data_IF_329470618409
#
_entry.id   IF_329470618409
#
_cell.length_a   1.000
_cell.length_b   1.000
_cell.length_c   1.000
_cell.angle_alpha   90.00
_cell.angle_beta   90.00
_cell.angle_gamma   90.00
#
_symmetry.space_group_name_H-M   'P 1'
#
loop_
_entity.id
_entity.type
_entity.pdbx_description
1 polymer ?
#
# COMPACT_ATOMS: atom_id res chain seq x y z
N UNK A 1 44.34 -40.89 13.75
CA UNK A 1 42.92 -40.95 13.79
C UNK A 1 42.92 -39.83 12.18
N UNK A 2 42.89 -40.82 11.28
CA UNK A 2 42.25 -41.31 10.18
C UNK A 2 41.03 -40.42 9.32
N UNK A 3 41.86 -39.83 8.40
CA UNK A 3 41.06 -39.35 7.34
C UNK A 3 39.84 -39.96 7.01
N UNK A 4 38.41 -39.93 6.23
CA UNK A 4 38.00 -40.77 5.91
C UNK A 4 36.97 -39.84 4.39
N UNK A 5 37.46 -39.91 3.03
CA UNK A 5 36.69 -39.48 2.10
C UNK A 5 35.45 -40.01 1.81
N UNK A 6 34.38 -39.30 0.84
CA UNK A 6 33.29 -39.93 0.47
C UNK A 6 32.64 -38.77 -0.58
N UNK A 7 32.88 -39.34 -1.85
CA UNK A 7 32.46 -38.89 -3.35
C UNK A 7 30.87 -38.83 -3.41
N UNK A 8 30.29 -38.01 -4.20
CA UNK A 8 29.26 -38.67 -5.41
C UNK A 8 27.78 -38.72 -5.20
N UNK A 9 26.67 -37.71 -5.97
CA UNK A 9 25.89 -38.37 -6.45
C UNK A 9 24.96 -36.82 -6.72
N UNK A 10 24.87 -36.53 -7.93
CA UNK A 10 23.89 -36.96 -9.27
C UNK A 10 22.58 -36.12 -9.05
N UNK A 11 21.83 -35.12 -10.05
CA UNK A 11 20.71 -35.02 -10.09
C UNK A 11 20.62 -34.08 -10.98
N UNK A 12 20.33 -34.78 -12.49
CA UNK A 12 19.76 -33.77 -12.97
C UNK A 12 18.19 -33.95 -13.41
N UNK A 13 17.90 -32.80 -13.37
CA UNK A 13 16.33 -32.62 -13.92
C UNK A 13 15.61 -31.68 -15.02
N UNK A 14 15.22 -32.01 -16.30
CA UNK A 14 15.00 -32.04 -17.90
C UNK A 14 14.56 -30.26 -17.63
N UNK A 15 15.01 -30.05 -18.68
CA UNK A 15 14.22 -28.71 -19.16
C UNK A 15 12.82 -29.16 -20.70
N UNK A 16 11.90 -29.35 -20.52
CA UNK A 16 10.99 -28.79 -21.35
C UNK A 16 10.93 -29.08 -22.80
N UNK A 17 10.22 -30.04 -22.99
CA UNK A 17 9.48 -30.04 -23.90
C UNK A 17 9.44 -29.10 -25.38
N UNK A 18 9.49 -29.86 -26.31
CA UNK A 18 8.95 -29.47 -27.80
C UNK A 18 7.90 -29.04 -28.51
N UNK A 19 7.88 -28.65 -29.13
CA UNK A 19 6.84 -28.79 -30.81
C UNK A 19 5.84 -27.90 -30.71
N UNK A 20 6.06 -27.45 -32.26
CA UNK A 20 5.75 -26.36 -32.92
C UNK A 20 3.86 -26.75 -33.44
N UNK A 21 3.28 -25.73 -33.34
CA UNK A 21 2.07 -25.76 -34.67
C UNK A 21 1.85 -24.87 -34.66
N UNK A 22 1.57 -24.11 -36.53
CA UNK A 22 0.73 -23.11 -37.36
C UNK A 22 -0.07 -23.06 -37.60
N UNK A 23 -1.03 -22.51 -37.52
CA UNK A 23 -1.77 -22.63 -38.94
C UNK A 23 -1.76 -20.45 -39.23
N UNK A 24 -2.38 -20.79 -40.66
CA UNK A 24 -2.32 -19.53 -41.14
C UNK A 24 -4.01 -19.63 -41.98
N UNK A 25 -4.80 -18.67 -42.00
CA UNK A 25 -5.28 -18.49 -43.70
C UNK A 25 -5.75 -16.84 -43.80
N UNK A 26 -5.86 -16.67 -44.72
CA UNK A 26 -5.51 -15.41 -45.66
C UNK A 26 -6.36 -14.31 -45.89
N UNK A 27 -6.02 -13.52 -46.48
CA UNK A 27 -6.66 -12.31 -46.84
C UNK A 27 -7.88 -12.39 -47.47
N UNK A 28 -8.55 -10.58 -47.02
CA UNK A 28 -9.41 -9.87 -48.13
C UNK A 28 -9.77 -8.79 -47.86
N UNK A 29 -10.23 -8.18 -48.34
CA UNK A 29 -9.08 -6.44 -48.92
C UNK A 29 -10.85 -5.31 -47.91
N UNK A 30 -10.52 -4.27 -47.82
CA UNK A 30 -10.64 -2.93 -47.97
C UNK A 30 -11.99 -2.24 -47.59
N UNK A 31 -12.01 -1.54 -46.31
CA UNK A 31 -12.55 0.16 -47.13
C UNK A 31 -12.66 1.25 -45.74
N UNK A 32 -12.19 2.14 -46.28
CA UNK A 32 -12.02 3.44 -45.61
C UNK A 32 -13.65 3.78 -44.66
N UNK A 33 -13.55 4.32 -43.84
CA UNK A 33 -14.38 5.22 -43.09
C UNK A 33 -13.50 6.35 -42.08
N UNK A 34 -13.66 7.50 -42.53
CA UNK A 34 -13.11 9.32 -42.12
C UNK A 34 -14.30 8.97 -40.81
N UNK A 35 -14.34 9.10 -39.63
CA UNK A 35 -15.23 9.58 -38.53
C UNK A 35 -13.96 9.93 -37.28
N UNK A 36 -14.08 11.64 -37.38
CA UNK A 36 -13.73 12.43 -36.64
C UNK A 36 -13.98 11.99 -35.01
N UNK A 37 -13.47 11.83 -34.01
CA UNK A 37 -14.11 11.88 -32.60
C UNK A 37 -14.74 13.49 -32.66
N UNK A 38 -15.86 14.01 -32.97
CA UNK A 38 -16.61 14.51 -31.90
C UNK A 38 -17.01 14.49 -31.44
N UNK A 39 -16.13 15.24 -29.91
CA UNK A 39 -17.61 15.37 -28.38
C UNK A 39 -18.63 14.47 -27.89
N UNK A 40 -17.70 13.71 -27.14
CA UNK A 40 -18.93 14.00 -25.57
C UNK A 40 -17.59 13.35 -23.99
N UNK A 41 -17.05 14.02 -23.77
CA UNK A 41 -16.74 13.61 -22.54
C UNK A 41 -17.62 13.97 -22.01
N UNK A 42 -18.61 12.75 -21.70
CA UNK A 42 -20.02 12.77 -21.03
C UNK A 42 -19.44 11.40 -20.23
N UNK A 43 -18.68 10.25 -19.98
CA UNK A 43 -18.90 9.52 -18.94
C UNK A 43 -18.45 10.33 -17.92
N UNK A 44 -19.71 10.21 -17.28
CA UNK A 44 -19.67 10.22 -15.88
C UNK A 44 -19.43 9.03 -15.61
N UNK A 45 -18.32 9.04 -15.00
CA UNK A 45 -17.92 7.80 -14.26
C UNK A 45 -19.18 7.67 -13.14
N UNK A 46 -20.24 6.73 -13.47
CA UNK A 46 -21.15 6.15 -12.52
C UNK A 46 -20.52 5.63 -11.36
N UNK A 47 -20.15 6.35 -10.45
CA UNK A 47 -19.98 5.75 -9.23
C UNK A 47 -20.27 4.70 -9.10
N UNK A 48 -20.31 3.16 -8.80
CA UNK A 48 -20.90 2.49 -7.97
C UNK A 48 -20.37 2.57 -6.60
N UNK A 49 -21.29 2.95 -6.36
CA UNK A 49 -21.46 4.23 -4.93
C UNK A 49 -20.63 2.87 -3.59
N UNK A 50 -19.64 2.70 -3.91
CA UNK A 50 -18.56 2.68 -2.69
C UNK A 50 -18.63 4.02 -1.49
N UNK A 51 -19.72 3.30 -0.57
CA UNK A 51 -19.36 4.66 0.20
C UNK A 51 -17.90 5.24 0.48
N UNK A 52 -17.15 5.24 -0.39
CA UNK A 52 -15.38 5.42 -0.34
C UNK A 52 -15.38 6.60 -0.53
N UNK A 53 -14.84 7.53 0.80
CA UNK A 53 -14.75 9.37 0.26
C UNK A 53 -13.15 9.11 -0.35
N UNK A 54 -12.91 9.17 -1.18
CA UNK A 54 -11.11 9.53 -1.23
C UNK A 54 -11.26 11.47 -1.51
N UNK A 55 -9.89 11.70 -1.52
CA UNK A 55 -9.72 13.39 -2.33
C UNK A 55 -8.02 13.40 -2.15
N UNK A 56 -7.51 13.72 -2.88
CA UNK A 56 -6.03 14.15 -2.80
C UNK A 56 -5.83 15.61 -2.87
N UNK A 57 -4.84 16.12 -2.48
CA UNK A 57 -4.28 17.72 -1.43
C UNK A 57 -5.68 18.02 -0.73
N UNK A 58 -6.40 17.39 -0.03
CA UNK A 58 -7.12 17.68 0.93
C UNK A 58 -7.47 16.69 1.72
N UNK A 59 -8.08 16.81 3.01
CA UNK A 59 -8.79 15.73 3.75
C UNK A 59 -9.91 15.39 3.01
N UNK A 60 -10.37 14.51 3.16
CA UNK A 60 -11.98 13.96 2.36
C UNK A 60 -13.13 14.42 3.32
N UNK A 61 -14.33 14.66 3.04
CA UNK A 61 -15.06 15.06 3.86
C UNK A 61 -15.80 13.68 4.83
N UNK A 62 -15.96 14.11 6.27
CA UNK A 62 -16.46 13.01 6.98
C UNK A 62 -14.85 11.97 7.34
N UNK A 63 -14.14 12.52 6.81
CA UNK A 63 -12.71 11.43 7.23
C UNK A 63 -12.72 11.23 8.65
N UNK A 64 -12.42 9.86 9.02
CA UNK A 64 -12.13 9.89 11.09
C UNK A 64 -10.40 10.68 11.60
N UNK A 65 -10.93 11.92 11.40
CA UNK A 65 -10.13 12.78 11.93
C UNK A 65 -9.61 12.68 13.76
N UNK A 66 -9.88 12.13 14.16
CA UNK A 66 -9.86 11.66 15.48
C UNK A 66 -9.36 10.12 15.51
N UNK A 67 -9.63 9.49 14.84
CA UNK A 67 -8.74 7.97 14.43
C UNK A 67 -7.34 8.11 14.09
N UNK A 68 -7.21 9.15 12.67
CA UNK A 68 -6.18 9.54 11.97
C UNK A 68 -6.66 11.28 12.08
N UNK A 69 -5.53 11.60 12.93
CA UNK A 69 -5.49 13.27 12.56
C UNK A 69 -4.47 13.56 11.97
N UNK A 70 -4.24 14.54 11.08
CA UNK A 70 -3.20 14.86 10.22
C UNK A 70 -1.65 15.33 11.28
N UNK A 71 -0.89 15.13 11.40
CA UNK A 71 0.25 15.49 12.09
C UNK A 71 0.36 17.34 11.87
N UNK A 72 0.41 17.88 13.21
CA UNK A 72 0.91 19.67 13.32
C UNK A 72 2.16 19.69 12.12
N UNK A 73 1.89 20.68 11.06
CA UNK A 73 2.78 21.18 10.04
C UNK A 73 2.93 20.10 9.58
N UNK A 74 2.10 19.31 9.11
CA UNK A 74 2.26 18.29 7.85
C UNK A 74 0.99 19.24 6.97
N UNK A 75 1.22 18.26 5.38
CA UNK A 75 -0.01 18.94 4.24
C UNK A 75 -0.76 17.46 4.02
N UNK A 76 -1.98 17.29 4.34
CA UNK A 76 -2.47 16.13 3.40
C UNK A 76 -2.49 16.13 1.86
N UNK A 77 -1.47 15.30 1.53
CA UNK A 77 -1.75 14.79 0.12
C UNK A 77 -2.52 14.22 -0.54
N UNK A 78 -3.09 13.33 0.19
CA UNK A 78 -4.11 12.11 0.05
C UNK A 78 -4.59 11.72 1.27
N UNK A 79 -6.43 11.33 1.55
CA UNK A 79 -6.89 10.83 2.24
C UNK A 79 -8.17 10.01 1.33
N UNK A 80 -8.34 8.89 1.95
CA UNK A 80 -9.33 7.52 1.68
C UNK A 80 -10.02 7.25 2.69
N UNK A 81 -11.39 7.29 3.14
CA UNK A 81 -11.68 6.67 3.68
C UNK A 81 -13.11 5.46 3.40
N UNK A 82 -13.34 4.26 3.94
CA UNK A 82 -14.54 3.38 3.27
C UNK A 82 -14.89 3.00 5.11
N UNK A 83 -16.00 3.32 5.57
CA UNK A 83 -16.72 3.00 6.86
C UNK A 83 -17.98 1.89 5.59
N UNK A 84 -17.89 2.05 4.68
CA UNK A 84 -19.29 0.70 4.74
C UNK A 84 -18.53 -0.73 4.66
N UNK A 85 -17.11 -1.04 4.07
CA UNK A 85 -16.34 -2.05 4.07
C UNK A 85 -16.21 -2.52 5.83
N UNK A 86 -16.11 -4.29 5.70
CA UNK A 86 -16.19 -4.50 6.85
C UNK A 86 -14.75 -5.45 6.89
N UNK A 87 -13.52 -5.19 7.88
CA UNK A 87 -12.98 -4.02 8.37
C UNK A 87 -14.04 -2.76 7.52
N UNK A 88 -13.68 -1.62 8.14
CA UNK A 88 -13.61 -0.36 7.41
C UNK A 88 -12.63 0.09 7.29
N UNK A 89 -12.03 0.90 6.54
CA UNK A 89 -10.47 1.28 5.85
C UNK A 89 -10.50 2.89 5.79
N UNK A 90 -9.09 3.10 6.34
CA UNK A 90 -8.87 4.86 6.27
C UNK A 90 -7.35 4.80 5.78
N UNK A 91 -7.26 5.69 5.14
CA UNK A 91 -5.50 5.92 4.66
C UNK A 91 -5.21 7.52 4.56
N UNK A 92 -4.48 7.87 4.82
CA UNK A 92 -3.75 9.32 5.03
C UNK A 92 -2.61 9.10 4.53
N UNK A 93 -2.03 10.23 3.65
CA UNK A 93 -1.15 10.00 3.20
C UNK A 93 -0.74 11.58 3.41
N UNK A 94 0.20 12.18 4.15
CA UNK A 94 0.90 12.97 4.91
C UNK A 94 2.34 13.15 4.03
N UNK A 95 2.69 14.45 4.01
CA UNK A 95 3.66 14.98 3.98
C UNK A 95 4.18 16.50 4.42
N UNK A 96 5.68 16.09 5.10
CA UNK A 96 5.99 17.31 6.21
C UNK A 96 7.26 17.57 5.43
N UNK A 97 8.03 19.18 5.52
CA UNK A 97 9.12 19.58 4.47
C UNK A 97 10.27 19.55 5.99
N UNK A 98 9.71 19.87 7.37
CA UNK A 98 9.67 20.30 8.28
C UNK A 98 10.31 19.22 9.22
N UNK A 99 9.63 17.94 9.48
CA UNK A 99 9.45 16.88 10.27
C UNK A 99 10.62 15.92 9.59
N UNK A 100 11.30 15.16 10.35
CA UNK A 100 12.12 14.41 9.64
C UNK A 100 11.06 12.86 9.68
N UNK A 101 11.72 11.83 9.09
CA UNK A 101 10.83 10.57 8.93
C UNK A 101 10.34 9.69 10.12
N UNK A 102 11.62 9.88 11.13
CA UNK A 102 11.01 9.42 12.35
C UNK A 102 9.89 10.28 13.35
N UNK A 103 10.54 11.51 13.06
CA UNK A 103 9.40 12.17 14.05
C UNK A 103 7.72 11.95 13.68
N UNK A 104 7.73 11.88 11.74
CA UNK A 104 6.47 11.59 11.80
C UNK A 104 5.49 9.98 12.11
N UNK A 105 6.75 8.94 12.14
CA UNK A 105 6.46 7.65 12.86
C UNK A 105 6.11 8.15 14.10
N UNK A 106 6.75 8.29 14.76
CA UNK A 106 6.58 8.43 16.20
C UNK A 106 5.28 9.16 16.27
N UNK A 107 4.97 10.24 15.54
CA UNK A 107 3.64 10.74 15.90
C UNK A 107 2.49 9.77 15.64
N UNK A 108 2.45 9.28 14.74
CA UNK A 108 1.70 8.28 14.36
C UNK A 108 1.46 7.14 15.12
N UNK A 109 3.12 6.07 15.90
CA UNK A 109 3.31 5.73 16.49
C UNK A 109 2.76 5.92 18.03
N UNK A 110 2.45 6.91 18.72
CA UNK A 110 1.67 7.68 19.67
C UNK A 110 0.70 7.55 19.49
N UNK A 111 0.07 7.99 18.21
CA UNK A 111 -1.55 8.09 17.84
C UNK A 111 -2.27 6.69 18.05
N UNK A 112 -1.71 5.65 17.33
CA UNK A 112 -2.36 4.19 16.85
C UNK A 112 -2.48 4.05 18.53
N UNK A 113 -1.38 3.92 19.13
CA UNK A 113 -0.79 3.32 20.43
C UNK A 113 -2.15 3.56 21.64
N UNK A 114 -2.29 4.91 21.68
CA UNK A 114 -3.23 5.31 21.99
C UNK A 114 -4.76 5.55 22.16
N UNK A 115 -4.68 4.53 20.86
CA UNK A 115 -6.13 3.80 19.63
C UNK A 115 -5.94 2.02 20.47
N UNK A 116 -5.08 2.23 21.53
CA UNK A 116 -5.32 0.43 21.94
C UNK A 116 -4.70 -0.45 20.89
N UNK A 117 -3.88 0.37 19.49
CA UNK A 117 -2.81 -0.38 18.85
C UNK A 117 -1.27 -1.00 19.58
N UNK A 118 -1.04 -2.73 19.28
CA UNK A 118 0.01 -2.89 20.00
C UNK A 118 0.87 -2.99 18.68
N UNK A 119 2.01 -2.36 18.48
CA UNK A 119 3.34 -2.55 17.24
C UNK A 119 3.52 -3.91 17.41
N UNK A 120 4.40 -4.34 16.28
CA UNK A 120 3.95 -5.38 15.66
C UNK A 120 5.54 -6.08 15.56
N UNK A 121 6.44 -6.45 16.63
CA UNK A 121 8.02 -6.61 16.64
C UNK A 121 7.75 -6.78 15.41
N UNK A 122 9.55 -5.90 14.86
CA UNK A 122 9.87 -5.90 13.51
C UNK A 122 10.71 -7.63 13.38
N UNK A 123 10.82 -8.15 14.64
CA UNK A 123 11.46 -9.81 14.07
C UNK A 123 10.42 -10.83 13.30
N UNK A 124 9.00 -10.18 13.31
CA UNK A 124 7.70 -11.21 12.33
C UNK A 124 7.74 -10.12 11.59
N UNK A 125 7.79 -8.99 11.58
CA UNK A 125 8.13 -8.14 10.03
C UNK A 125 8.92 -8.42 9.45
N UNK A 126 9.88 -9.93 8.50
CA UNK A 126 10.77 -10.20 8.07
C UNK A 126 11.94 -9.26 8.74
N UNK A 127 12.72 -10.11 9.04
CA UNK A 127 14.26 -9.50 9.78
C UNK A 127 15.27 -8.69 8.33
N UNK A 128 14.63 -9.07 7.07
CA UNK A 128 15.08 -8.43 6.37
C UNK A 128 15.24 -7.37 5.49
N UNK A 129 13.55 -6.76 5.98
CA UNK A 129 13.07 -5.99 5.28
C UNK A 129 13.44 -4.43 5.87
N UNK A 130 13.25 -4.57 7.35
CA UNK A 130 12.82 -3.67 8.04
C UNK A 130 14.17 -2.78 8.58
N UNK A 131 14.98 -3.66 8.66
CA UNK A 131 16.78 -2.96 8.63
C UNK A 131 17.27 -2.75 7.40
N UNK A 132 16.39 -3.13 6.10
CA UNK A 132 16.81 -2.55 4.74
C UNK A 132 16.48 -1.95 4.38
N UNK A 133 15.50 -1.62 4.72
CA UNK A 133 14.63 -0.44 4.23
C UNK A 133 14.73 1.14 4.82
N UNK A 134 15.57 0.51 6.62
CA UNK A 134 15.95 1.99 7.06
C UNK A 134 16.95 2.74 6.40
N UNK A 135 17.59 1.60 6.09
CA UNK A 135 19.03 1.92 4.97
C UNK A 135 18.58 2.75 3.86
N UNK A 136 17.26 2.67 3.36
CA UNK A 136 16.64 3.22 2.05
C UNK A 136 15.99 4.22 2.29
N UNK A 137 15.54 4.93 3.67
CA UNK A 137 15.50 5.72 4.07
C UNK A 137 13.70 5.98 4.22
N UNK A 138 13.35 4.32 4.09
CA UNK A 138 11.85 4.08 4.35
C UNK A 138 11.65 3.58 5.73
N UNK A 139 10.97 4.18 6.73
CA UNK A 139 10.66 3.61 7.78
C UNK A 139 9.18 2.49 8.16
N UNK A 140 8.93 1.53 8.01
CA UNK A 140 7.44 0.61 8.14
C UNK A 140 7.07 0.23 9.29
N UNK A 141 5.88 0.20 10.21
CA UNK A 141 5.97 -0.28 11.52
C UNK A 141 4.49 -0.50 11.07
N UNK A 142 3.87 -1.82 11.65
CA UNK A 142 2.81 -2.44 11.64
C UNK A 142 2.14 -2.55 13.30
N UNK A 143 0.55 -2.58 13.07
CA UNK A 143 0.11 -2.30 14.42
C UNK A 143 -0.80 -2.96 14.15
N UNK A 144 -1.30 -3.97 15.48
CA UNK A 144 -2.58 -4.66 15.48
C UNK A 144 -3.09 -4.62 16.88
N UNK A 145 -4.44 -4.59 16.61
CA UNK A 145 -5.45 -4.58 17.98
C UNK A 145 -6.55 -5.66 18.24
N UNK A 146 -7.02 -5.93 18.96
CA UNK A 146 -8.22 -6.80 18.98
C UNK A 146 -8.08 -8.29 18.69
N UNK A 147 -6.99 -9.05 18.67
CA UNK A 147 -6.46 -9.90 18.75
C UNK A 147 -5.94 -10.39 16.81
N UNK A 148 -6.03 -9.39 16.18
CA UNK A 148 -5.53 -9.18 14.71
C UNK A 148 -7.01 -8.87 13.80
N UNK A 149 -7.93 -8.92 14.58
CA UNK A 149 -8.91 -8.19 14.01
C UNK A 149 -8.72 -6.86 13.36
N UNK A 150 -8.10 -6.05 13.92
CA UNK A 150 -7.81 -4.71 13.28
C UNK A 150 -6.34 -4.65 13.57
N UNK A 151 -5.98 -3.72 12.19
CA UNK A 151 -4.58 -3.47 11.29
C UNK A 151 -4.22 -2.07 11.19
N UNK A 152 -3.41 -1.62 11.44
CA UNK A 152 -2.47 -0.57 11.05
C UNK A 152 -1.50 -0.71 10.35
N UNK A 153 -1.19 0.34 9.81
CA UNK A 153 0.74 0.01 8.84
C UNK A 153 0.92 1.67 8.73
N UNK A 154 1.71 2.21 9.72
CA UNK A 154 2.58 3.14 9.04
C UNK A 154 3.70 2.75 7.84
N UNK A 155 3.57 4.00 7.03
CA UNK A 155 5.06 3.55 6.22
C UNK A 155 5.95 5.36 5.94
N UNK A 156 6.46 5.11 6.21
CA UNK A 156 7.41 7.21 6.20
C UNK A 156 8.61 7.03 5.11
N UNK A 157 8.45 7.69 3.78
CA UNK A 157 9.71 7.71 2.64
C UNK A 157 10.03 8.90 3.12
N UNK A 158 11.42 9.05 2.81
CA UNK A 158 11.65 10.70 2.89
C UNK A 158 12.19 10.59 1.32
N UNK A 159 11.95 11.23 0.66
CA UNK A 159 11.67 12.05 -0.71
C UNK A 159 12.42 13.10 -1.30
N UNK A 160 12.88 13.73 -1.77
CA UNK A 160 13.33 15.56 -1.99
C UNK A 160 13.33 16.13 -0.78
N UNK A 161 14.06 15.35 0.31
CA UNK A 161 14.18 16.34 1.65
C UNK A 161 12.50 16.14 2.02
N UNK A 162 11.70 16.05 1.91
CA UNK A 162 10.45 15.60 2.41
C UNK A 162 10.43 14.34 3.26
N UNK A 163 9.63 14.19 3.86
CA UNK A 163 9.18 12.95 4.78
C UNK A 163 7.73 12.74 3.98
N UNK A 164 7.32 11.93 3.55
CA UNK A 164 5.86 11.03 3.25
C UNK A 164 5.43 10.43 4.15
N UNK A 165 4.61 10.67 5.18
CA UNK A 165 3.78 9.45 5.37
C UNK A 165 2.59 8.72 5.12
N UNK A 166 2.49 7.50 4.89
CA UNK A 166 1.39 7.01 4.58
C UNK A 166 1.06 6.03 5.64
N UNK A 167 -0.26 6.32 5.96
CA UNK A 167 -0.71 5.62 7.14
C UNK A 167 -1.86 5.21 6.78
N UNK A 168 -2.30 3.54 6.91
CA UNK A 168 -3.31 2.44 6.50
C UNK A 168 -4.21 2.14 7.79
N UNK A 169 -5.85 2.01 8.43
CA UNK A 169 -5.63 1.47 9.51
C UNK A 169 -7.24 0.50 8.75
N UNK A 170 -7.34 -0.28 9.35
CA UNK A 170 -8.52 -1.20 9.14
C UNK A 170 -9.23 -2.28 10.11
N UNK A 171 -10.43 -1.21 11.08
CA UNK A 171 -10.58 -1.31 11.83
C UNK A 171 -12.12 -1.54 11.93
N UNK A 172 -12.79 -2.36 12.94
CA UNK A 172 -14.69 -2.03 13.20
C UNK A 172 -15.11 -0.99 12.74
N UNK A 173 -15.75 -1.04 11.86
CA UNK A 173 -16.71 0.43 11.04
C UNK A 173 -17.53 1.09 12.55
N UNK A 174 -17.60 0.66 14.04
CA UNK A 174 -17.93 1.41 15.02
C UNK A 174 -16.49 2.08 15.27
N UNK A 175 -15.38 2.01 15.26
CA UNK A 175 -14.09 2.37 16.21
C UNK A 175 -13.85 3.80 14.86
N UNK A 176 -14.36 4.03 13.35
CA UNK A 176 -13.51 5.07 13.29
C UNK A 176 -14.45 5.84 13.46
N UNK A 177 -13.57 7.23 14.14
CA UNK A 177 -14.14 8.23 14.60
C UNK A 177 -13.29 9.41 13.97
#
# INVERSE_FOLDING_TARGET
MLMAAALAVAGCGGQTGSAAQSPAPASSSAATASSSPSSTVSGRATASASAANATVSAIAPGFPSQTLPLMPGATALATSFDASASPAVASLVAGSSTSSASEMLGYYTKTLTGEGFTEVPAASASSSTSASMAAAGTLVRDFVRSNGSETATVTVVTANKQAVATVGVSVAPSSLK
#
